data_IF_673723531131
#
_entry.id   IF_673723531131
#
_cell.length_a   1.000
_cell.length_b   1.000
_cell.length_c   1.000
_cell.angle_alpha   90.00
_cell.angle_beta   90.00
_cell.angle_gamma   90.00
#
_symmetry.space_group_name_H-M   'P 1'
#
loop_
_entity.id
_entity.type
_entity.pdbx_description
1 polymer ?
#
# COMPACT_ATOMS: atom_id res chain seq x y z
N UNK A 1 14.12 -7.53 -20.30
CA UNK A 1 13.08 -7.03 -19.59
C UNK A 1 12.21 -7.18 -20.32
N UNK A 2 11.43 -8.26 -20.34
CA UNK A 2 10.20 -8.56 -21.24
C UNK A 2 8.98 -8.22 -20.29
N UNK A 3 8.10 -7.72 -20.81
CA UNK A 3 6.84 -7.46 -19.46
C UNK A 3 6.46 -8.99 -19.24
N UNK A 4 6.48 -8.84 -18.13
CA UNK A 4 5.53 -10.56 -17.51
C UNK A 4 4.08 -10.35 -17.56
N UNK A 5 3.31 -10.35 -18.67
CA UNK A 5 2.41 -10.16 -18.83
C UNK A 5 1.46 -11.49 -17.76
N UNK A 6 2.02 -12.59 -17.10
CA UNK A 6 1.76 -13.25 -16.66
C UNK A 6 1.66 -13.13 -14.84
N UNK A 7 2.69 -11.89 -14.83
CA UNK A 7 2.84 -11.70 -13.18
C UNK A 7 2.02 -10.28 -13.23
N UNK A 8 1.64 -9.37 -14.16
CA UNK A 8 0.55 -8.71 -14.09
C UNK A 8 -0.21 -9.18 -14.36
N UNK A 9 -1.09 -10.21 -14.99
CA UNK A 9 -2.47 -11.03 -14.77
C UNK A 9 -2.60 -11.82 -13.43
N UNK A 10 -1.63 -12.23 -12.59
CA UNK A 10 -1.76 -12.70 -11.24
C UNK A 10 -1.98 -11.16 -9.92
N UNK A 11 -1.73 -9.94 -10.38
CA UNK A 11 -1.83 -9.04 -9.71
C UNK A 11 -3.35 -8.77 -10.36
N UNK A 12 -3.84 -8.60 -11.21
CA UNK A 12 -5.59 -8.19 -11.32
C UNK A 12 -6.52 -9.40 -11.10
N UNK A 13 -5.99 -10.97 -11.08
CA UNK A 13 -6.72 -12.18 -10.24
C UNK A 13 -6.39 -11.90 -8.72
N UNK A 14 -5.31 -11.48 -8.20
CA UNK A 14 -5.25 -11.21 -6.75
C UNK A 14 -6.53 -9.97 -6.47
N UNK A 15 -6.20 -9.29 -6.87
CA UNK A 15 -7.01 -8.07 -6.91
C UNK A 15 -8.35 -8.19 -6.50
N UNK A 16 -9.28 -9.07 -8.34
CA UNK A 16 -10.62 -9.54 -7.93
C UNK A 16 -10.64 -10.08 -7.08
N UNK A 17 -10.53 -11.40 -7.01
CA UNK A 17 -10.34 -12.07 -5.71
C UNK A 17 -10.58 -12.02 -4.21
N UNK A 18 -9.83 -10.62 -4.02
CA UNK A 18 -9.56 -10.09 -3.19
C UNK A 18 -11.12 -9.09 -2.54
N UNK A 19 -11.41 -8.49 -3.71
CA UNK A 19 -12.60 -7.77 -3.76
C UNK A 19 -13.76 -8.50 -3.51
N UNK A 20 -13.82 -10.02 -4.17
CA UNK A 20 -14.82 -10.91 -3.68
C UNK A 20 -14.73 -11.45 -2.50
N UNK A 21 -13.97 -11.79 -1.62
CA UNK A 21 -13.58 -12.00 -0.50
C UNK A 21 -14.34 -10.82 0.48
N UNK A 22 -13.94 -10.06 0.19
CA UNK A 22 -14.96 -8.87 1.47
C UNK A 22 -16.18 -8.66 0.99
N UNK A 23 -16.83 -8.89 -0.53
CA UNK A 23 -18.40 -9.41 -0.45
C UNK A 23 -18.62 -10.42 -0.01
N UNK A 24 -18.34 -11.43 0.09
CA UNK A 24 -18.89 -12.83 0.51
C UNK A 24 -18.51 -12.64 2.09
N UNK A 25 -17.66 -12.21 2.74
CA UNK A 25 -17.08 -12.56 3.77
C UNK A 25 -16.59 -11.60 4.80
N UNK A 26 -17.63 -10.48 4.38
CA UNK A 26 -17.20 -9.13 5.38
C UNK A 26 -16.99 -9.51 6.72
N UNK A 27 -17.25 -10.30 7.17
CA UNK A 27 -16.90 -10.68 9.14
C UNK A 27 -15.94 -11.01 9.03
N UNK A 28 -14.98 -11.71 8.06
CA UNK A 28 -13.73 -12.62 8.13
C UNK A 28 -12.92 -11.38 7.32
N UNK A 29 -13.18 -11.23 6.67
CA UNK A 29 -12.11 -10.19 5.59
C UNK A 29 -12.38 -8.34 5.92
N UNK A 30 -11.67 -7.80 5.80
CA UNK A 30 -11.82 -6.05 6.02
C UNK A 30 -10.92 -5.55 5.66
N UNK A 31 -10.28 -3.78 4.60
CA UNK A 31 -9.14 -3.56 4.30
C UNK A 31 -8.38 -3.31 5.71
N UNK A 32 -7.23 -3.81 5.47
CA UNK A 32 -6.13 -3.96 6.57
C UNK A 32 -5.27 -2.47 5.71
N UNK A 33 -4.92 -1.11 7.02
CA UNK A 33 -3.70 -0.51 6.57
C UNK A 33 -2.28 -1.05 6.81
N UNK A 34 -1.38 -0.78 5.80
CA UNK A 34 -0.55 -1.41 6.24
C UNK A 34 0.63 0.05 5.69
N UNK A 35 0.99 -0.04 6.91
CA UNK A 35 2.16 1.23 6.80
C UNK A 35 3.80 0.87 6.62
N UNK A 36 4.28 1.76 5.35
CA UNK A 36 5.32 1.18 4.68
C UNK A 36 6.77 2.42 5.68
N UNK A 37 7.38 2.06 6.35
CA UNK A 37 8.48 3.15 6.48
C UNK A 37 9.47 3.24 5.61
N UNK A 38 10.14 4.80 5.06
CA UNK A 38 10.96 5.29 4.68
C UNK A 38 12.32 5.75 4.86
N UNK A 39 13.35 5.07 5.02
CA UNK A 39 14.35 5.54 5.72
C UNK A 39 15.15 6.57 4.88
N UNK A 40 15.26 6.98 4.06
CA UNK A 40 16.07 7.60 3.05
C UNK A 40 14.89 8.48 2.26
N UNK A 41 15.39 9.90 1.92
CA UNK A 41 14.58 10.70 1.44
C UNK A 41 14.01 10.82 -0.32
N UNK A 42 15.26 10.23 -0.59
CA UNK A 42 15.45 9.94 -1.98
C UNK A 42 14.00 8.23 -2.79
N UNK A 43 13.94 7.99 -1.52
CA UNK A 43 13.32 6.89 -1.43
C UNK A 43 11.57 7.06 -1.44
N UNK A 44 11.50 8.71 -0.82
CA UNK A 44 10.00 9.19 -0.51
C UNK A 44 9.31 9.37 -2.08
N UNK A 45 10.09 9.93 -3.05
CA UNK A 45 9.38 9.71 -4.47
C UNK A 45 8.93 8.61 -5.40
N UNK A 46 10.01 7.71 -4.70
CA UNK A 46 10.36 6.57 -6.08
C UNK A 46 8.68 5.63 -5.20
N UNK A 47 8.91 5.29 -4.13
CA UNK A 47 7.73 4.61 -3.43
C UNK A 47 6.27 5.48 -3.23
N UNK A 48 5.96 6.84 -3.16
CA UNK A 48 5.17 7.38 -3.62
C UNK A 48 4.69 7.29 -5.07
N UNK A 49 5.44 7.35 -6.38
CA UNK A 49 5.13 6.92 -7.35
C UNK A 49 5.01 5.20 -7.76
N UNK A 50 5.44 4.55 -7.06
CA UNK A 50 5.05 3.11 -6.66
C UNK A 50 3.56 3.08 -6.43
N UNK A 51 3.38 3.63 -5.15
CA UNK A 51 2.28 3.42 -4.39
C UNK A 51 1.24 3.82 -5.46
N UNK A 52 0.82 5.16 -6.03
CA UNK A 52 -0.03 5.42 -6.97
C UNK A 52 -0.32 5.41 -8.04
N UNK A 53 1.48 4.20 -8.81
CA UNK A 53 0.89 3.30 -9.80
C UNK A 53 0.03 2.81 -9.76
N UNK A 54 0.08 1.52 -8.29
CA UNK A 54 -0.64 0.61 -7.56
C UNK A 54 -2.06 1.59 -7.73
N UNK A 55 -2.58 2.44 -7.18
CA UNK A 55 -3.89 2.81 -6.61
C UNK A 55 -4.65 2.97 -8.09
N UNK A 56 -3.80 3.58 -9.28
CA UNK A 56 -4.42 4.07 -10.54
C UNK A 56 -4.80 2.20 -11.37
N UNK A 57 -3.63 1.27 -11.33
CA UNK A 57 -4.19 -0.24 -11.62
C UNK A 57 -4.90 -0.79 -11.02
N UNK A 58 -5.30 -0.44 -9.39
CA UNK A 58 -6.23 -1.06 -8.83
C UNK A 58 -7.76 -0.21 -8.92
N UNK A 59 -7.48 0.81 -9.84
CA UNK A 59 -8.88 1.44 -9.93
C UNK A 59 -10.20 1.14 -9.02
N UNK A 60 -11.40 1.00 -9.97
CA UNK A 60 -12.97 0.53 -8.92
C UNK A 60 -12.53 -0.05 -7.48
N UNK A 61 -11.50 -1.18 -7.16
CA UNK A 61 -11.48 -1.97 -6.50
C UNK A 61 -10.80 -1.76 -5.63
N UNK A 62 -9.98 -0.28 -5.26
CA UNK A 62 -9.38 0.55 -4.45
C UNK A 62 -10.46 0.59 -2.90
N UNK A 63 -10.31 0.14 -2.04
CA UNK A 63 -10.94 0.35 -0.69
C UNK A 63 -10.57 1.77 -0.41
N UNK A 64 -9.41 2.09 -0.32
CA UNK A 64 -8.95 3.52 0.18
C UNK A 64 -7.64 3.88 -0.44
N UNK A 65 -7.59 5.36 -0.63
CA UNK A 65 -6.44 5.72 -1.24
C UNK A 65 -5.22 6.00 -0.50
N UNK A 66 -4.18 5.30 -1.10
CA UNK A 66 -2.88 5.48 -0.13
C UNK A 66 -2.76 6.99 -0.16
N UNK A 67 -1.70 7.01 1.48
CA UNK A 67 -1.23 8.36 1.84
C UNK A 67 0.00 8.26 2.10
N UNK A 68 0.75 9.31 2.32
CA UNK A 68 1.69 10.03 3.10
C UNK A 68 1.61 10.04 4.14
N UNK A 69 2.36 9.35 5.11
CA UNK A 69 1.74 9.95 6.71
C UNK A 69 3.39 10.49 7.10
N UNK A 70 3.71 11.87 7.91
CA UNK A 70 5.14 12.63 8.38
C UNK A 70 5.68 11.64 9.73
N UNK A 71 7.15 11.39 9.60
CA UNK A 71 8.14 11.25 10.62
C UNK A 71 6.57 10.78 12.08
N UNK A 72 6.56 12.63 12.75
CA UNK A 72 5.75 12.41 13.72
C UNK A 72 4.74 11.52 13.82
N UNK A 73 3.92 11.55 12.78
CA UNK A 73 2.19 11.20 12.79
C UNK A 73 2.83 8.90 12.67
N UNK A 74 3.85 8.93 11.85
CA UNK A 74 4.34 7.67 11.86
C UNK A 74 4.81 7.15 12.93
N UNK A 75 5.52 7.97 14.06
CA UNK A 75 6.15 7.82 15.09
C UNK A 75 4.91 7.52 16.55
N UNK A 76 4.04 8.65 16.32
CA UNK A 76 2.52 8.34 17.37
C UNK A 76 1.98 7.15 16.86
N UNK A 77 1.63 6.80 15.61
CA UNK A 77 0.80 5.96 15.38
C UNK A 77 1.62 4.63 15.77
N UNK A 78 3.20 4.22 15.41
CA UNK A 78 3.52 3.18 15.82
C UNK A 78 5.03 3.92 16.64
N UNK A 79 4.98 3.34 17.96
CA UNK A 79 6.22 3.70 18.49
C UNK A 79 7.19 3.09 18.89
N UNK A 80 7.07 2.23 17.99
CA UNK A 80 8.06 1.02 18.19
C UNK A 80 8.74 0.94 16.77
N UNK A 81 8.72 1.68 15.90
CA UNK A 81 9.16 2.05 14.43
C UNK A 81 10.74 2.64 14.93
N UNK A 82 11.58 2.39 14.09
CA UNK A 82 13.17 2.59 14.61
C UNK A 82 13.14 4.01 13.66
N UNK A 83 13.46 5.01 14.69
CA UNK A 83 13.29 6.25 14.85
C UNK A 83 14.61 6.86 14.11
N UNK A 84 15.80 6.49 14.02
CA UNK A 84 16.70 6.47 13.15
C UNK A 84 16.51 6.61 11.71
N UNK A 85 17.06 7.82 11.21
CA UNK A 85 17.20 8.23 9.67
C UNK A 85 15.50 8.29 9.26
N UNK A 86 14.49 7.73 9.91
CA UNK A 86 12.97 7.78 9.67
C UNK A 86 12.68 9.08 8.82
N UNK A 87 12.28 9.27 7.69
CA UNK A 87 11.77 10.02 6.79
C UNK A 87 10.00 10.49 7.30
N UNK A 88 9.30 9.58 7.05
CA UNK A 88 8.00 9.40 7.37
C UNK A 88 7.54 7.88 6.69
N UNK A 89 6.17 7.58 6.51
CA UNK A 89 5.65 6.45 6.27
C UNK A 89 4.68 6.79 4.91
N UNK A 90 4.52 5.72 4.11
CA UNK A 90 3.35 5.68 3.21
C UNK A 90 2.43 4.42 3.84
N UNK A 91 0.99 4.61 3.56
CA UNK A 91 0.06 4.30 3.86
C UNK A 91 -0.65 3.54 2.70
N UNK A 92 -0.53 2.10 3.23
CA UNK A 92 -2.20 1.84 1.80
C UNK A 92 -2.59 0.85 2.36
N UNK A 93 -4.00 0.03 1.66
CA UNK A 93 -4.37 -0.53 2.18
C UNK A 93 -4.55 -2.01 1.31
N UNK A 94 -4.54 -3.17 1.96
CA UNK A 94 -4.42 -4.37 1.45
C UNK A 94 -5.95 -5.14 2.09
#
# INVERSE_FOLDING_TARGET
MGFDLEQYRLVREALHERANLLEIAPHLSRPLPIMLPIYSWWQVPYFWCGIKLYDFVSGKKLVKSSFYVSKAKAMEEFPMLQKNRLCGALVYYD
#
